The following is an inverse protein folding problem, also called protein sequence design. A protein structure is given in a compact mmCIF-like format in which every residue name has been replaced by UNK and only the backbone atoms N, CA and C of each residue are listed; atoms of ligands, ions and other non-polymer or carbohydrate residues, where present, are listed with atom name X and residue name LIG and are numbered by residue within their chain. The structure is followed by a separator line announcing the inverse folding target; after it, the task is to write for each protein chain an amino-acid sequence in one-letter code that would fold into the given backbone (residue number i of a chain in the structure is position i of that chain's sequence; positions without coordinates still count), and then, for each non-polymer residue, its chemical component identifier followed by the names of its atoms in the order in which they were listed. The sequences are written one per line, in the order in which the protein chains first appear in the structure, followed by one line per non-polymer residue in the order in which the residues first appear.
data_IF_765355497722
#
_entry.id   IF_765355497722
#
_cell.length_a   1.000
_cell.length_b   1.000
_cell.length_c   1.000
_cell.angle_alpha   90.00
_cell.angle_beta   90.00
_cell.angle_gamma   90.00
#
_symmetry.space_group_name_H-M   'P 1'
#
loop_
_entity.id
_entity.type
_entity.pdbx_description
1 polymer ?
#
# COMPACT_ATOMS: atom_id res chain seq x y z
N UNK A 1 2.57 3.11 -17.33
CA UNK A 1 1.04 2.50 -18.53
C UNK A 1 1.19 0.91 -18.81
N UNK A 2 2.25 0.31 -19.33
CA UNK A 2 2.50 -1.17 -19.86
C UNK A 2 2.21 -2.24 -18.73
N UNK A 3 3.17 -1.61 -17.91
CA UNK A 3 3.20 -2.60 -16.83
C UNK A 3 2.00 -2.91 -15.58
N UNK A 4 1.58 -1.42 -15.68
CA UNK A 4 0.42 -1.72 -14.66
C UNK A 4 -0.89 -2.75 -15.77
N UNK A 5 -0.94 -2.87 -17.08
CA UNK A 5 -1.63 -3.69 -17.68
C UNK A 5 -1.20 -5.18 -17.81
N UNK A 6 0.15 -5.31 -17.79
CA UNK A 6 0.55 -6.78 -17.48
C UNK A 6 0.46 -7.19 -16.14
N UNK A 7 0.78 -6.31 -15.49
CA UNK A 7 0.44 -6.95 -14.19
C UNK A 7 -1.26 -7.15 -13.79
N UNK A 8 -2.35 -5.98 -14.33
CA UNK A 8 -3.04 -6.50 -14.14
C UNK A 8 -3.95 -7.54 -14.96
N UNK A 9 -3.44 -8.01 -16.04
CA UNK A 9 -3.82 -9.09 -16.83
C UNK A 9 -3.40 -10.51 -16.06
N UNK A 10 -2.12 -10.49 -15.45
CA UNK A 10 -1.59 -11.66 -15.23
C UNK A 10 -1.90 -11.99 -13.76
N UNK A 11 -2.77 -10.74 -12.88
CA UNK A 11 -3.45 -11.65 -11.17
C UNK A 11 -4.72 -11.40 -11.83
N UNK A 12 -5.52 -11.27 -13.07
CA UNK A 12 -6.90 -11.97 -13.62
C UNK A 12 -6.87 -12.84 -13.95
N UNK A 13 -5.84 -13.76 -14.57
CA UNK A 13 -5.53 -14.92 -14.98
C UNK A 13 -4.82 -15.64 -14.12
N UNK A 14 -4.51 -15.28 -13.24
CA UNK A 14 -3.60 -15.86 -11.94
C UNK A 14 -2.69 -16.69 -12.22
N UNK A 15 -1.73 -15.45 -12.82
CA UNK A 15 -0.48 -16.02 -13.16
C UNK A 15 0.80 -15.56 -12.65
N UNK A 16 1.54 -15.86 -11.87
CA UNK A 16 2.59 -15.75 -10.93
C UNK A 16 3.94 -16.54 -11.68
N UNK A 17 5.07 -15.96 -12.34
CA UNK A 17 6.77 -16.78 -12.29
C UNK A 17 7.73 -16.21 -11.60
N UNK A 18 8.48 -16.88 -11.62
CA UNK A 18 10.12 -16.61 -10.92
C UNK A 18 10.83 -15.77 -11.36
N UNK A 19 10.78 -15.41 -12.61
CA UNK A 19 11.47 -14.49 -13.84
C UNK A 19 10.99 -13.51 -13.82
N UNK A 20 8.94 -13.09 -13.69
CA UNK A 20 9.23 -12.00 -13.20
C UNK A 20 9.19 -11.57 -12.26
N UNK A 21 8.86 -12.33 -11.02
CA UNK A 21 9.41 -11.64 -9.78
C UNK A 21 10.55 -10.93 -10.25
N UNK A 22 11.71 -11.37 -10.55
CA UNK A 22 13.31 -11.18 -10.38
C UNK A 22 13.23 -10.10 -11.40
N UNK A 23 12.66 -9.72 -12.31
CA UNK A 23 12.16 -8.73 -13.22
C UNK A 23 12.25 -7.87 -12.30
N UNK A 24 10.63 -7.75 -11.73
CA UNK A 24 10.36 -6.62 -10.86
C UNK A 24 11.47 -6.39 -9.57
N UNK A 25 12.01 -7.19 -9.57
CA UNK A 25 12.65 -6.68 -8.22
C UNK A 25 14.36 -5.93 -8.89
N UNK A 26 14.66 -6.15 -10.06
CA UNK A 26 15.71 -5.33 -10.55
C UNK A 26 15.39 -3.88 -10.92
N UNK A 27 13.53 -4.17 -11.17
CA UNK A 27 13.63 -2.82 -12.27
C UNK A 27 12.40 -2.01 -11.56
N UNK A 28 11.95 -2.12 -10.11
CA UNK A 28 10.94 -1.56 -9.72
C UNK A 28 12.20 -0.36 -8.67
N UNK A 29 13.18 -0.52 -7.54
CA UNK A 29 14.00 -0.27 -7.29
C UNK A 29 14.74 1.42 -7.63
N UNK A 30 15.01 0.90 -9.50
CA UNK A 30 15.21 1.96 -9.87
C UNK A 30 14.17 2.93 -10.98
N UNK A 31 12.78 2.95 -10.55
CA UNK A 31 11.84 3.49 -11.32
C UNK A 31 10.40 4.05 -10.23
N UNK A 32 11.13 3.37 -9.22
CA UNK A 32 9.75 3.89 -8.40
C UNK A 32 9.34 4.84 -7.59
N UNK A 33 10.57 5.97 -7.73
CA UNK A 33 10.52 7.81 -7.75
C UNK A 33 9.71 7.94 -8.81
N UNK A 34 9.75 7.83 -9.94
CA UNK A 34 9.04 8.63 -10.82
C UNK A 34 8.44 8.13 -11.80
N UNK A 35 7.96 6.90 -11.18
CA UNK A 35 6.93 6.14 -12.24
C UNK A 35 5.61 6.63 -12.10
N UNK A 36 4.51 6.40 -12.82
CA UNK A 36 3.18 6.68 -12.20
C UNK A 36 2.75 5.79 -11.02
N UNK A 37 1.67 6.74 -9.96
CA UNK A 37 1.57 5.70 -8.61
C UNK A 37 0.60 4.66 -8.78
N UNK A 38 -0.02 4.69 -9.86
CA UNK A 38 -0.70 3.68 -10.44
C UNK A 38 0.45 2.25 -10.61
N UNK A 39 0.98 2.40 -11.17
CA UNK A 39 2.33 1.31 -11.52
C UNK A 39 2.52 0.95 -10.56
N UNK A 40 3.67 1.92 -9.90
CA UNK A 40 4.01 1.28 -7.96
C UNK A 40 2.63 0.68 -7.17
N UNK A 41 1.24 1.17 -7.60
CA UNK A 41 0.40 0.25 -6.41
C UNK A 41 -0.17 -1.06 -6.86
N UNK A 42 0.47 -0.47 -8.36
CA UNK A 42 -0.23 -2.40 -9.22
C UNK A 42 0.84 -3.51 -8.58
N UNK A 43 2.92 -3.27 -8.54
CA UNK A 43 3.23 -3.76 -8.00
C UNK A 43 3.49 -4.20 -6.59
N UNK A 44 2.90 -3.19 -5.92
CA UNK A 44 2.16 -3.87 -4.40
C UNK A 44 0.95 -5.18 -4.30
N UNK A 45 0.08 -4.38 -5.13
CA UNK A 45 -0.68 -5.29 -5.40
C UNK A 45 -0.69 -7.38 -5.74
N UNK A 46 0.24 -6.77 -6.56
CA UNK A 46 1.28 -7.99 -7.60
C UNK A 46 1.71 -9.20 -5.88
N UNK A 47 2.63 -8.53 -5.26
CA UNK A 47 3.20 -9.24 -4.32
C UNK A 47 2.46 -9.41 -3.11
N UNK A 48 1.51 -8.73 -2.67
CA UNK A 48 0.25 -8.86 -1.74
C UNK A 48 -0.90 -10.01 -2.33
N UNK A 49 -1.15 -9.98 -3.83
CA UNK A 49 -1.87 -11.26 -4.11
C UNK A 49 -1.30 -12.41 -3.92
N UNK A 50 -0.44 -12.23 -4.30
CA UNK A 50 0.44 -13.87 -3.83
C UNK A 50 1.35 -13.81 -3.02
N UNK A 51 1.65 -13.45 -2.06
CA UNK A 51 2.64 -13.24 -0.70
C UNK A 51 3.72 -13.48 -0.87
N UNK A 52 4.19 -12.99 -1.95
CA UNK A 52 5.57 -13.12 -1.98
C UNK A 52 6.32 -11.72 -1.15
N UNK A 53 7.38 -12.17 -0.87
CA UNK A 53 8.16 -11.08 0.29
C UNK A 53 9.17 -10.62 -1.13
N UNK A 54 9.15 -9.50 -1.27
CA UNK A 54 10.77 -9.00 -1.84
C UNK A 54 10.97 -7.99 -1.21
N UNK A 55 12.00 -8.45 -0.08
CA UNK A 55 12.68 -6.62 0.48
C UNK A 55 12.89 -5.51 -0.44
N UNK A 56 13.90 -5.74 -1.41
CA UNK A 56 13.97 -4.59 -2.17
C UNK A 56 13.10 -3.93 -3.20
N UNK A 57 11.91 -4.23 -3.35
CA UNK A 57 10.97 -4.11 -3.72
C UNK A 57 10.17 -3.25 -2.71
N UNK A 58 9.47 -3.83 -1.53
CA UNK A 58 8.94 -3.18 -0.08
C UNK A 58 9.67 -2.10 0.10
N UNK A 59 11.47 -2.17 0.39
CA UNK A 59 11.90 -0.77 0.75
C UNK A 59 12.12 0.45 0.38
N UNK A 60 12.01 0.20 -1.34
CA UNK A 60 12.23 1.06 -2.02
C UNK A 60 10.71 1.98 -2.57
N UNK A 61 9.79 1.05 -2.13
CA UNK A 61 8.25 1.86 -2.40
C UNK A 61 8.23 2.15 -1.28
N UNK A 62 8.39 1.46 0.21
CA UNK A 62 8.49 2.51 1.52
C UNK A 62 8.90 3.72 1.47
N UNK A 63 10.24 3.85 0.74
CA UNK A 63 10.62 4.95 0.75
C UNK A 63 9.95 5.90 -0.48
N UNK A 64 10.30 5.38 -1.71
CA UNK A 64 8.96 6.51 -2.62
C UNK A 64 7.60 7.00 -1.89
N UNK A 65 7.02 6.42 -0.99
CA UNK A 65 6.18 6.55 -0.58
C UNK A 65 6.25 7.63 0.04
N UNK A 66 7.34 7.79 1.46
CA UNK A 66 7.44 8.77 2.11
C UNK A 66 7.71 10.21 1.40
N UNK A 67 8.48 10.26 -0.03
CA UNK A 67 8.77 11.30 -0.90
C UNK A 67 7.37 11.84 -1.24
N UNK A 68 6.25 10.86 -2.11
CA UNK A 68 5.18 11.16 -2.93
C UNK A 68 4.34 10.77 -2.41
N UNK A 69 3.83 10.53 -0.87
CA UNK A 69 2.16 10.45 -0.69
C UNK A 69 0.91 10.99 -0.70
N UNK A 70 1.51 12.42 -1.31
CA UNK A 70 0.57 13.32 -1.45
C UNK A 70 0.21 12.79 -3.16
N UNK A 71 1.06 12.55 -3.83
CA UNK A 71 0.58 12.37 -5.35
C UNK A 71 -0.59 10.94 -5.36
N UNK A 72 -0.08 10.14 -4.15
CA UNK A 72 -1.27 8.78 -4.63
C UNK A 72 -2.87 9.35 -4.04
N UNK A 73 -3.83 8.55 -4.45
CA UNK A 73 -4.79 8.45 -4.17
C UNK A 73 -5.63 7.61 -3.21
N UNK A 74 -6.39 8.28 -2.09
CA UNK A 74 -6.88 7.42 -0.63
C UNK A 74 -7.14 5.58 -0.80
N UNK A 75 -7.27 5.13 -2.04
CA UNK A 75 -7.32 4.10 -2.55
C UNK A 75 -5.73 3.51 -2.46
N UNK A 76 -5.02 3.93 -3.42
CA UNK A 76 -3.61 3.82 -3.62
C UNK A 76 -2.69 3.80 -2.29
N UNK A 77 -3.28 4.66 -1.30
CA UNK A 77 -2.44 4.95 -0.18
C UNK A 77 -2.52 3.66 0.75
N UNK A 78 -4.35 3.22 0.77
CA UNK A 78 -4.54 1.81 1.89
C UNK A 78 -4.01 0.83 0.85
N UNK A 79 -3.82 0.64 -0.42
CA UNK A 79 -3.20 -0.75 -1.41
C UNK A 79 -1.63 -1.28 -0.83
N UNK A 80 -1.01 0.09 -1.04
CA UNK A 80 0.57 -0.19 -0.47
C UNK A 80 0.67 -0.13 1.03
N UNK A 81 0.02 0.05 2.20
CA UNK A 81 0.23 -0.09 3.68
C UNK A 81 -0.56 -1.45 3.35
N UNK A 82 -1.54 -1.97 3.04
CA UNK A 82 -1.89 -3.42 3.06
C UNK A 82 -1.31 -3.97 2.79
N UNK A 83 -0.37 -4.07 1.42
CA UNK A 83 0.53 -5.18 0.84
C UNK A 83 2.09 -5.25 2.15
N UNK A 84 2.25 -4.13 2.47
CA UNK A 84 3.46 -4.35 3.80
C UNK A 84 2.49 -5.26 5.48
N UNK A 85 1.24 -4.70 5.43
CA UNK A 85 0.49 -5.42 6.67
C UNK A 85 -0.12 -7.36 6.39
N UNK A 86 -0.56 -7.18 4.79
CA UNK A 86 -0.51 -8.96 4.26
C UNK A 86 0.76 -9.59 4.75
N UNK A 87 1.85 -8.99 4.03
CA UNK A 87 3.41 -9.86 4.44
C UNK A 87 3.60 -9.67 5.82
N UNK A 88 3.40 -8.96 6.62
CA UNK A 88 4.35 -8.72 8.05
C UNK A 88 5.79 -8.20 7.74
N UNK A 89 5.87 -7.26 6.76
CA UNK A 89 7.00 -6.24 6.77
C UNK A 89 6.86 -5.56 7.12
N UNK A 90 8.26 -5.33 8.17
CA UNK A 90 8.00 -3.93 8.35
C UNK A 90 9.73 -3.22 7.61
N UNK A 91 9.69 -2.04 6.69
CA UNK A 91 11.09 -1.74 6.03
C UNK A 91 11.72 -1.13 6.71
N UNK A 92 13.23 -0.50 6.51
CA UNK A 92 14.17 0.06 7.34
C UNK A 92 13.38 1.02 7.79
N UNK A 93 13.03 1.90 7.55
CA UNK A 93 12.88 3.30 8.26
C UNK A 93 11.28 3.33 8.35
N UNK A 94 10.59 2.08 9.36
CA UNK A 94 9.19 2.07 9.60
C UNK A 94 8.76 3.53 10.08
N UNK A 95 10.00 3.71 10.96
CA UNK A 95 9.44 5.26 11.40
C UNK A 95 9.12 6.29 10.36
N UNK A 96 9.67 6.49 9.56
CA UNK A 96 9.27 7.62 8.80
C UNK A 96 8.35 7.21 7.79
N UNK A 97 8.26 6.20 7.73
CA UNK A 97 7.05 5.78 6.97
C UNK A 97 5.65 6.02 7.35
N UNK A 98 5.48 5.59 8.53
CA UNK A 98 4.09 5.25 9.43
C UNK A 98 4.06 6.86 9.84
N UNK A 99 5.13 8.09 10.16
CA UNK A 99 4.83 9.39 10.35
C UNK A 99 3.69 10.02 8.91
N UNK A 100 4.73 9.47 7.35
CA UNK A 100 3.92 10.09 6.20
C UNK A 100 2.30 9.68 6.77
N UNK A 101 1.83 7.92 7.36
CA UNK A 101 0.95 6.92 6.85
C UNK A 101 -0.20 8.46 7.39
N UNK A 102 0.40 8.65 8.84
CA UNK A 102 -0.28 8.81 9.77
C UNK A 102 -0.66 10.77 9.59
N UNK A 103 0.03 11.49 8.99
CA UNK A 103 -0.23 12.71 8.11
C UNK A 103 -0.89 12.36 6.72
N UNK A 104 -0.91 11.34 6.08
CA UNK A 104 -1.91 11.46 5.55
C UNK A 104 -3.66 11.49 5.38
N UNK A 105 -3.35 10.43 6.54
CA UNK A 105 -4.93 9.85 7.16
C UNK A 105 -5.33 11.03 7.93
N UNK A 106 -4.67 12.31 8.42
CA UNK A 106 -5.25 12.93 9.31
C UNK A 106 -5.35 14.42 8.19
N UNK A 107 -4.61 14.35 7.26
CA UNK A 107 -4.84 15.35 6.19
C UNK A 107 -6.34 15.15 5.23
N UNK A 108 -6.47 13.53 4.68
CA UNK A 108 -7.36 13.22 4.32
C UNK A 108 -8.48 11.81 4.51
N UNK A 109 -8.66 12.32 5.60
CA UNK A 109 -9.52 10.88 6.33
C UNK A 109 -10.71 10.85 5.81
N UNK A 110 -11.68 11.85 5.92
CA UNK A 110 -12.91 11.88 5.13
C UNK A 110 -13.21 11.28 3.41
N UNK A 111 -12.01 11.73 3.12
CA UNK A 111 -11.37 11.40 1.26
C UNK A 111 -11.68 9.85 1.18
N UNK A 112 -10.87 8.82 2.34
CA UNK A 112 -11.12 7.51 2.23
C UNK A 112 -12.43 7.03 2.03
N UNK A 113 -12.46 6.02 1.36
CA UNK A 113 -13.63 4.85 0.84
C UNK A 113 -13.41 4.06 2.25
N UNK A 114 -14.78 4.22 3.17
CA UNK A 114 -14.54 3.25 4.43
C UNK A 114 -13.96 2.02 4.29
N UNK A 115 -14.01 1.44 3.24
CA UNK A 115 -13.45 -0.12 3.43
C UNK A 115 -11.61 -0.13 3.02
N UNK A 116 -11.50 0.96 2.35
CA UNK A 116 -9.92 0.88 2.08
C UNK A 116 -9.23 1.67 3.19
N UNK A 117 -10.19 2.25 4.03
CA UNK A 117 -9.66 3.08 5.20
C UNK A 117 -9.45 1.57 6.22
N UNK A 118 -10.61 0.94 6.17
CA UNK A 118 -10.60 0.25 7.43
C UNK A 118 -9.53 -1.06 6.76
N UNK A 119 -8.81 -1.34 5.83
CA UNK A 119 -7.83 -2.04 5.19
C UNK A 119 -6.61 -1.38 5.64
N UNK A 120 -6.71 -0.28 5.60
CA UNK A 120 -5.49 0.74 5.96
C UNK A 120 -5.17 0.15 7.83
N UNK A 121 -5.83 0.61 8.16
CA UNK A 121 -5.93 0.32 9.51
C UNK A 121 -5.45 -1.15 10.06
N UNK A 122 -6.06 -2.03 9.25
CA UNK A 122 -6.35 -3.08 9.82
C UNK A 122 -5.00 -3.93 9.63
N UNK A 123 -3.89 -3.13 8.27
CA UNK A 123 -2.79 -3.61 7.88
C UNK A 123 -1.91 -2.90 9.02
N UNK A 124 -1.91 -1.59 9.66
CA UNK A 124 -0.88 -1.08 10.75
C UNK A 124 -1.24 -2.20 12.47
N UNK A 125 -2.67 -2.49 11.85
CA UNK A 125 -2.65 -3.43 13.60
C UNK A 125 -1.92 -4.45 12.73
N UNK A 126 -1.55 -5.40 12.06
CA UNK A 126 -0.73 -5.98 11.17
C UNK A 126 0.28 -6.15 12.05
N UNK A 127 1.46 -5.05 11.80
CA UNK A 127 2.13 -3.96 11.63
C UNK A 127 2.61 -4.01 13.43
N UNK A 128 1.68 -4.19 14.27
CA UNK A 128 1.77 -3.74 15.55
C UNK A 128 1.81 -2.20 15.73
N UNK A 129 1.50 -1.59 14.58
CA UNK A 129 1.20 0.06 14.66
C UNK A 129 0.06 0.79 14.84
N UNK A 130 -0.23 0.78 16.01
CA UNK A 130 -1.99 0.43 16.58
C UNK A 130 -2.32 1.94 16.32
N UNK A 131 -3.34 2.40 15.49
CA UNK A 131 -3.79 3.29 15.05
C UNK A 131 -4.52 4.13 16.02
N UNK A 132 -4.29 4.48 17.30
CA UNK A 132 -5.63 5.22 18.41
C UNK A 132 -6.35 6.18 18.20
N UNK A 133 -5.19 6.87 17.12
CA UNK A 133 -5.65 8.68 16.99
C UNK A 133 -7.11 8.50 16.02
N UNK A 134 -7.22 7.48 15.72
CA UNK A 134 -8.61 6.89 14.77
C UNK A 134 -9.63 6.17 15.06
N UNK A 135 -9.93 5.67 16.44
CA UNK A 135 -10.46 4.74 17.04
C UNK A 135 -11.86 5.43 16.88
N UNK A 136 -12.18 6.17 17.67
CA UNK A 136 -13.24 6.93 18.05
C UNK A 136 -14.16 7.52 16.72
N UNK A 137 -12.96 7.53 15.47
CA UNK A 137 -13.88 8.05 14.38
C UNK A 137 -14.39 7.42 13.07
N UNK A 138 -13.42 5.70 13.27
CA UNK A 138 -13.86 4.82 13.22
C UNK A 138 -15.44 4.20 13.58
N UNK A 139 -15.24 4.27 14.53
CA UNK A 139 -16.46 3.68 15.58
C UNK A 139 -17.76 5.22 15.73
N UNK A 140 -17.70 5.68 15.04
CA UNK A 140 -18.49 6.70 15.28
C UNK A 140 -19.71 6.59 14.54
N UNK A 141 -21.13 6.78 15.01
CA UNK A 141 -22.12 6.46 14.21
C UNK A 141 -22.68 6.72 12.74
N UNK A 142 -21.82 7.50 12.51
CA UNK A 142 -21.44 8.27 10.91
C UNK A 142 -21.29 7.14 10.00
N UNK A 143 -19.57 6.80 10.98
CA UNK A 143 -18.70 6.16 9.88
C UNK A 143 -19.76 4.48 9.61
N UNK A 144 -20.26 4.20 10.76
CA UNK A 144 -20.49 3.28 11.16
C UNK A 144 -21.29 2.64 9.51
N UNK A 145 -22.15 3.79 9.27
CA UNK A 145 -23.35 3.88 8.71
C UNK A 145 -22.83 3.81 6.96
N UNK A 146 -21.86 3.75 6.76
CA UNK A 146 -21.40 3.76 5.51
C UNK A 146 -20.68 2.45 5.27
N UNK A 147 -20.80 1.76 6.14
CA UNK A 147 -19.98 0.71 6.05
C UNK A 147 -20.94 -0.33 5.43
N UNK A 148 -22.96 0.06 5.73
CA UNK A 148 -23.79 -0.52 5.63
C UNK A 148 -24.14 -0.45 4.07
#
# INVERSE_FOLDING_TARGET
PELTVVLSALMHYGHSDHFLVEALERHVPKVAFTTDAETVTKVMQFFRRWRILSPPVFNTVAESFVYRAEEYSTWQVSQQIAALGVLGYLPPDAGRLFRKVESVLHARFSQFQPRALLDLLYACTLLQRYPLNFVSKVFSPYFMQQLQ
#
